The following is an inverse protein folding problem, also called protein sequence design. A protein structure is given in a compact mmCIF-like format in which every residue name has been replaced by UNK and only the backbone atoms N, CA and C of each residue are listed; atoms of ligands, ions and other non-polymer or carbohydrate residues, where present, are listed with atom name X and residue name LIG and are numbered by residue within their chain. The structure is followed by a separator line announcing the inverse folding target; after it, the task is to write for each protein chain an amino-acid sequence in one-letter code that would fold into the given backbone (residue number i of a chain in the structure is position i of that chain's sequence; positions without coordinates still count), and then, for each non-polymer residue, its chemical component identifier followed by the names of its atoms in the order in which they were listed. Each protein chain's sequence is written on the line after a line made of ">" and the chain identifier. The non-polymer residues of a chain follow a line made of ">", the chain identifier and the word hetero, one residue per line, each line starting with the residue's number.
data_IF_897287220580
#
_entry.id   IF_897287220580
#
_cell.length_a   1.000
_cell.length_b   1.000
_cell.length_c   1.000
_cell.angle_alpha   90.00
_cell.angle_beta   90.00
_cell.angle_gamma   90.00
#
_symmetry.space_group_name_H-M   'P 1'
#
loop_
_entity.id
_entity.type
_entity.pdbx_description
1 polymer ?
#
# COMPACT_ATOMS: atom_id res chain seq x y z
N UNK A 1 -2.06 -7.92 26.72
CA UNK A 1 -0.97 -7.43 26.35
C UNK A 1 -1.50 -7.32 24.86
N UNK A 2 -1.24 -6.10 24.34
CA UNK A 2 -1.42 -6.65 22.83
C UNK A 2 0.01 -6.34 21.99
N UNK A 3 0.09 -7.90 21.07
CA UNK A 3 1.26 -7.88 20.86
C UNK A 3 1.13 -7.16 19.14
N UNK A 4 2.19 -6.19 18.65
CA UNK A 4 2.42 -5.31 17.83
C UNK A 4 2.97 -5.87 16.51
N UNK A 5 2.81 -6.58 15.37
CA UNK A 5 3.22 -7.23 14.11
C UNK A 5 3.73 -6.20 13.42
N UNK A 6 5.12 -5.92 12.94
CA UNK A 6 5.85 -5.55 11.69
C UNK A 6 5.41 -6.25 10.69
N UNK A 7 5.39 -5.74 8.83
CA UNK A 7 4.90 -6.41 7.99
C UNK A 7 5.89 -5.64 7.01
N UNK A 8 6.51 -6.12 6.09
CA UNK A 8 6.98 -5.39 5.14
C UNK A 8 5.98 -5.36 3.80
N UNK A 9 5.75 -4.56 3.36
CA UNK A 9 4.34 -4.46 2.51
C UNK A 9 4.74 -3.54 1.27
N UNK A 10 4.77 -4.06 0.39
CA UNK A 10 4.30 -2.43 -1.11
C UNK A 10 2.71 -2.71 -1.21
N UNK A 11 2.56 -1.76 -1.17
CA UNK A 11 1.25 -1.12 -1.72
C UNK A 11 0.53 -0.97 -2.69
N UNK A 12 1.47 -0.68 -3.76
CA UNK A 12 1.27 -1.28 -4.96
C UNK A 12 1.70 -2.22 -5.87
N UNK A 13 2.07 -3.84 -4.78
CA UNK A 13 1.64 -4.98 -5.49
C UNK A 13 0.42 -5.66 -4.64
N UNK A 14 -0.73 -5.59 -5.57
CA UNK A 14 -1.41 -6.78 -5.51
C UNK A 14 -1.79 -7.94 -4.14
N UNK A 15 -0.90 -8.54 -5.01
CA UNK A 15 -0.15 -10.22 -4.29
C UNK A 15 0.74 -10.10 -3.17
N UNK A 16 1.38 -8.71 -2.99
CA UNK A 16 1.87 -8.27 -1.55
C UNK A 16 0.70 -7.88 -0.55
N UNK A 17 -0.03 -7.23 -1.10
CA UNK A 17 -1.21 -6.54 -0.03
C UNK A 17 -1.77 -7.94 0.08
N UNK A 18 -2.33 -8.86 -0.65
CA UNK A 18 -2.90 -10.38 0.17
C UNK A 18 -2.17 -11.10 1.14
N UNK A 19 -1.21 -11.07 0.87
CA UNK A 19 0.07 -11.55 1.91
C UNK A 19 0.13 -11.20 2.64
N UNK A 20 -0.34 -9.80 3.18
CA UNK A 20 -0.28 -9.04 4.40
C UNK A 20 -1.40 -9.13 5.18
N UNK A 21 -2.57 -9.45 4.54
CA UNK A 21 -3.64 -10.04 4.73
C UNK A 21 -3.80 -11.27 5.49
N UNK A 22 -3.20 -12.15 4.71
CA UNK A 22 -3.18 -13.52 5.48
C UNK A 22 -2.15 -13.33 6.30
N UNK A 23 -1.24 -12.80 6.93
CA UNK A 23 -0.27 -12.98 7.66
C UNK A 23 -0.90 -12.33 9.08
N UNK A 24 -1.81 -11.11 9.11
CA UNK A 24 -2.47 -10.74 9.93
C UNK A 24 -3.35 -11.15 10.37
N UNK A 25 -4.66 -12.13 9.42
CA UNK A 25 -5.24 -12.97 9.66
C UNK A 25 -4.48 -14.15 10.42
N UNK A 26 -3.49 -14.61 10.10
CA UNK A 26 -3.28 -15.98 10.84
C UNK A 26 -2.17 -15.44 12.41
N UNK A 27 -2.35 -14.22 12.77
CA UNK A 27 -1.58 -13.81 13.72
C UNK A 27 -2.87 -13.75 14.72
N UNK A 28 -3.68 -12.79 14.30
CA UNK A 28 -4.89 -12.32 15.09
C UNK A 28 -6.15 -13.60 15.69
N UNK A 29 -6.02 -14.28 14.11
CA UNK A 29 -7.30 -15.26 14.21
C UNK A 29 -8.54 -14.54 13.51
N UNK A 30 -8.52 -13.09 12.98
CA UNK A 30 -9.93 -12.81 12.73
C UNK A 30 -9.08 -12.09 11.82
N UNK A 31 -10.67 -11.42 10.49
CA UNK A 31 -10.00 -10.58 9.60
C UNK A 31 -9.59 -8.55 10.13
N UNK A 32 -8.76 -8.32 9.95
CA UNK A 32 -8.60 -6.55 10.35
C UNK A 32 -10.32 -5.43 10.21
N UNK A 33 -10.24 -5.24 11.56
CA UNK A 33 -11.62 -4.67 11.95
C UNK A 33 -11.34 -3.19 10.84
N UNK A 34 -10.49 -2.26 11.21
CA UNK A 34 -9.73 -1.26 10.48
C UNK A 34 -9.20 -1.66 9.80
N UNK A 35 -9.01 -0.60 8.26
CA UNK A 35 -7.74 -0.64 7.78
C UNK A 35 -7.67 1.08 7.48
N UNK A 36 -5.97 1.61 7.62
CA UNK A 36 -5.99 2.89 6.75
C UNK A 36 -5.31 2.94 5.94
N UNK A 37 -6.20 3.49 5.17
CA UNK A 37 -4.49 3.50 3.83
C UNK A 37 -4.00 4.64 4.08
N UNK A 38 -2.98 4.76 4.62
CA UNK A 38 -1.66 5.98 4.88
C UNK A 38 -0.59 5.79 4.00
N UNK A 39 -0.48 4.88 2.77
CA UNK A 39 0.91 4.69 2.84
C UNK A 39 0.28 5.68 1.25
N UNK A 40 1.78 6.18 0.65
CA UNK A 40 1.73 7.04 -0.38
C UNK A 40 2.63 7.71 -0.97
N UNK A 41 3.06 8.10 -2.02
CA UNK A 41 4.06 8.87 -2.55
C UNK A 41 3.47 10.32 -3.36
N UNK A 42 4.58 11.35 -3.40
CA UNK A 42 4.24 12.16 -4.19
C UNK A 42 5.24 12.12 -5.82
N UNK A 43 4.21 12.69 -6.39
CA UNK A 43 5.01 12.83 -8.05
C UNK A 43 5.81 13.96 -7.65
N UNK A 44 6.47 13.51 -9.13
CA UNK A 44 7.69 14.63 -9.24
C UNK A 44 7.55 16.15 -9.84
N UNK A 45 6.23 16.63 -9.33
CA UNK A 45 5.44 18.12 -8.96
C UNK A 45 6.13 18.74 -10.52
N UNK A 46 5.85 18.27 -11.23
CA UNK A 46 5.89 18.78 -13.11
C UNK A 46 4.73 18.64 -13.73
N UNK A 47 4.47 19.92 -14.22
CA UNK A 47 3.15 20.17 -15.03
C UNK A 47 2.95 19.08 -15.70
N UNK A 48 1.54 18.38 -15.79
CA UNK A 48 1.11 17.25 -16.40
C UNK A 48 1.59 16.92 -17.95
N UNK A 49 2.07 17.93 -18.70
CA UNK A 49 2.43 17.80 -20.12
C UNK A 49 4.00 16.84 -19.97
N UNK A 50 4.98 17.44 -18.73
CA UNK A 50 6.13 17.67 -19.04
C UNK A 50 6.30 16.42 -17.49
N UNK A 51 5.21 15.57 -17.44
CA UNK A 51 5.13 14.33 -16.75
C UNK A 51 5.97 13.33 -17.48
N UNK A 52 6.76 11.78 -17.29
CA UNK A 52 6.86 11.36 -18.20
C UNK A 52 5.35 10.37 -17.33
N UNK A 53 4.97 9.27 -18.50
CA UNK A 53 3.57 8.01 -18.17
C UNK A 53 4.28 7.38 -16.86
N UNK A 54 5.80 6.82 -16.88
CA UNK A 54 5.97 5.80 -15.97
C UNK A 54 5.83 6.81 -14.14
N UNK A 55 6.00 7.83 -14.22
CA UNK A 55 5.51 8.65 -12.72
C UNK A 55 4.29 8.94 -12.76
N UNK A 56 3.60 9.01 -13.45
CA UNK A 56 2.41 8.79 -13.32
C UNK A 56 1.61 7.97 -12.81
N UNK A 57 2.12 7.02 -13.33
CA UNK A 57 1.64 5.92 -13.21
C UNK A 57 2.00 5.08 -11.71
N UNK A 58 3.70 5.90 -11.61
CA UNK A 58 3.50 5.15 -9.99
C UNK A 58 2.46 5.59 -9.17
N UNK A 59 2.62 7.36 -9.14
CA UNK A 59 1.31 7.67 -8.15
C UNK A 59 0.49 7.11 -7.98
N UNK A 60 -0.08 6.72 -9.04
CA UNK A 60 -1.49 5.87 -9.28
C UNK A 60 -1.21 4.59 -8.69
N UNK A 61 -0.49 3.88 -8.88
CA UNK A 61 -0.42 2.19 -8.89
C UNK A 61 0.01 2.49 -7.13
N UNK A 62 0.55 3.38 -6.78
CA UNK A 62 0.89 3.25 -5.01
C UNK A 62 -0.76 4.02 -4.22
N UNK A 63 -0.65 5.09 -4.46
CA UNK A 63 -1.61 5.82 -3.90
C UNK A 63 -4.16 5.43 -4.24
N UNK A 64 -4.07 4.95 -5.10
CA UNK A 64 -5.31 4.65 -5.59
C UNK A 64 -5.76 3.26 -6.32
N UNK A 65 -4.45 2.24 -6.73
CA UNK A 65 -4.68 1.28 -7.78
C UNK A 65 -4.58 0.43 -6.75
#
# INVERSE_FOLDING_TARGET
>A
HSVHLAVQVDVGCSQSVKALFKVVTREYGVSPSIVVNCAGILGAGRYLTDTPEDDFDDVVRVNLK
#
